data_IF_977544340863
#
_entry.id   IF_977544340863
#
_cell.length_a   1.000
_cell.length_b   1.000
_cell.length_c   1.000
_cell.angle_alpha   90.00
_cell.angle_beta   90.00
_cell.angle_gamma   90.00
#
_symmetry.space_group_name_H-M   'P 1'
#
loop_
_entity.id
_entity.type
_entity.pdbx_description
1 polymer ?
#
# COMPACT_ATOMS: atom_id res chain seq x y z
N UNK A 1 -10.51 12.00 19.95
CA UNK A 1 -11.27 11.64 18.64
C UNK A 1 -10.45 11.39 17.53
N UNK A 2 -10.14 10.85 17.07
CA UNK A 2 -9.26 10.22 15.59
C UNK A 2 -10.05 9.53 14.41
N UNK A 3 -10.50 11.12 13.79
CA UNK A 3 -11.54 10.89 12.39
C UNK A 3 -10.85 9.43 11.79
N UNK A 4 -12.45 8.68 11.96
CA UNK A 4 -12.00 7.30 10.77
C UNK A 4 -11.74 7.52 9.09
N UNK A 5 -10.24 7.69 8.68
CA UNK A 5 -10.16 8.13 7.57
C UNK A 5 -10.16 7.08 6.59
N UNK A 6 -11.58 7.11 5.96
CA UNK A 6 -11.63 6.25 4.61
C UNK A 6 -10.29 6.20 4.41
N UNK A 7 -9.32 4.98 4.05
CA UNK A 7 -8.56 5.03 3.41
C UNK A 7 -9.04 4.73 2.00
N UNK A 8 -9.01 5.65 1.30
CA UNK A 8 -9.52 5.35 -0.13
C UNK A 8 -7.64 5.34 -0.59
N UNK A 9 -7.34 4.29 -1.03
CA UNK A 9 -6.25 3.72 -1.41
C UNK A 9 -5.43 4.96 -2.56
N UNK A 10 -4.90 6.21 -1.79
CA UNK A 10 -4.06 6.46 -3.23
C UNK A 10 -2.46 5.63 -3.60
N UNK A 11 -2.48 5.61 -4.36
CA UNK A 11 -1.16 5.39 -5.58
C UNK A 11 -0.66 6.06 -5.98
N UNK A 12 0.79 5.80 -5.60
CA UNK A 12 2.09 6.91 -6.32
C UNK A 12 2.23 5.80 -7.49
N UNK A 13 2.06 6.85 -8.47
CA UNK A 13 2.21 6.27 -9.67
C UNK A 13 2.85 7.83 -11.21
N UNK A 14 4.09 7.41 -11.28
CA UNK A 14 4.53 8.03 -12.04
C UNK A 14 3.72 8.65 -13.40
N UNK A 15 3.25 9.60 -13.58
CA UNK A 15 3.16 9.76 -15.28
C UNK A 15 3.12 9.11 -16.32
N UNK A 16 2.01 8.35 -16.73
CA UNK A 16 1.89 7.81 -18.06
C UNK A 16 0.39 8.66 -19.04
N UNK A 17 0.65 8.98 -20.38
CA UNK A 17 0.14 10.09 -21.00
C UNK A 17 -1.00 8.89 -21.12
N UNK A 18 -2.16 8.96 -20.73
CA UNK A 18 -3.34 7.84 -21.34
C UNK A 18 -3.32 7.58 -22.81
N UNK A 19 -3.46 6.38 -23.80
CA UNK A 19 -3.95 6.16 -24.73
C UNK A 19 -5.17 7.08 -24.77
N UNK A 20 -5.95 7.70 -25.81
CA UNK A 20 -7.35 7.82 -25.86
C UNK A 20 -8.49 7.16 -25.53
N UNK A 21 -8.54 6.15 -24.79
CA UNK A 21 -9.63 5.49 -24.18
C UNK A 21 -10.85 6.35 -24.93
N UNK A 22 -11.98 5.86 -25.38
CA UNK A 22 -12.99 6.51 -25.75
C UNK A 22 -14.10 7.46 -24.95
N UNK A 23 -14.20 8.15 -24.89
CA UNK A 23 -15.07 9.08 -24.00
C UNK A 23 -16.55 8.84 -23.77
N UNK A 24 -17.26 8.33 -22.80
CA UNK A 24 -18.44 8.21 -22.25
C UNK A 24 -19.33 9.55 -21.93
N UNK A 25 -20.34 10.27 -22.10
CA UNK A 25 -20.71 10.84 -21.22
C UNK A 25 -21.61 10.65 -20.08
N UNK A 26 -21.31 11.28 -19.01
CA UNK A 26 -22.34 11.06 -17.60
C UNK A 26 -23.68 12.31 -17.26
N UNK A 27 -24.31 12.05 -16.74
CA UNK A 27 -25.28 13.24 -15.93
C UNK A 27 -25.59 12.97 -14.84
N UNK A 28 -25.43 14.07 -13.69
CA UNK A 28 -26.15 13.60 -12.49
C UNK A 28 -26.75 14.64 -12.38
N UNK A 29 -28.15 13.97 -11.65
CA UNK A 29 -29.46 14.88 -11.63
C UNK A 29 -29.53 15.07 -10.07
N UNK A 30 -29.05 15.90 -9.16
CA UNK A 30 -29.17 15.60 -7.60
C UNK A 30 -30.15 16.63 -7.26
N UNK A 31 -30.47 16.69 -6.17
CA UNK A 31 -31.35 16.73 -4.77
C UNK A 31 -30.84 17.59 -3.69
N UNK A 32 -30.93 18.67 -3.34
CA UNK A 32 -30.61 18.91 -1.61
C UNK A 32 -31.75 19.24 -1.16
N UNK A 33 -32.16 19.15 0.15
CA UNK A 33 -33.19 19.21 0.89
C UNK A 33 -33.37 21.07 1.27
N UNK A 34 -34.25 21.73 1.00
CA UNK A 34 -33.89 22.98 0.93
C UNK A 34 -33.64 23.95 1.97
N UNK A 35 -33.83 22.78 3.24
CA UNK A 35 -33.70 23.52 5.03
C UNK A 35 -32.35 23.37 5.50
N UNK A 36 -31.49 23.10 4.29
CA UNK A 36 -29.49 23.25 3.96
C UNK A 36 -29.06 24.41 3.58
N UNK A 37 -30.44 25.12 2.65
CA UNK A 37 -29.65 26.85 2.21
C UNK A 37 -28.89 26.70 1.34
N UNK A 38 -28.44 25.32 0.59
CA UNK A 38 -27.33 25.77 0.04
C UNK A 38 -27.54 26.41 -1.43
N UNK A 39 -27.00 27.09 -1.91
CA UNK A 39 -26.77 28.09 -3.23
C UNK A 39 -25.45 27.29 -4.12
N UNK A 40 -24.74 26.57 -4.01
CA UNK A 40 -24.04 26.03 -5.20
C UNK A 40 -23.16 25.01 -4.30
N UNK A 41 -22.41 23.99 -4.46
CA UNK A 41 -21.77 23.26 -4.33
C UNK A 41 -20.40 23.25 -5.78
N UNK A 42 -19.37 22.84 -5.16
CA UNK A 42 -18.16 22.15 -5.78
C UNK A 42 -18.25 20.53 -6.28
N UNK A 43 -17.78 20.63 -7.23
CA UNK A 43 -17.81 19.28 -8.06
C UNK A 43 -16.30 18.93 -8.66
N UNK A 44 -15.37 17.81 -8.60
CA UNK A 44 -14.05 17.38 -9.44
C UNK A 44 -14.59 16.05 -9.53
N UNK A 45 -13.80 15.74 -10.99
CA UNK A 45 -13.57 14.32 -10.96
C UNK A 45 -12.26 13.84 -10.43
N UNK A 46 -11.65 12.72 -10.48
CA UNK A 46 -10.02 12.51 -9.97
C UNK A 46 -9.79 10.94 -10.61
N UNK A 47 -8.76 10.98 -10.12
CA UNK A 47 -8.57 9.23 -10.86
C UNK A 47 -8.15 8.54 -9.72
N UNK A 48 -8.10 7.24 -10.21
CA UNK A 48 -7.73 6.41 -9.05
C UNK A 48 -5.96 5.79 -9.44
N UNK A 49 -5.15 6.57 -9.86
CA UNK A 49 -3.82 6.36 -10.61
C UNK A 49 -3.26 7.89 -9.99
N UNK A 50 -3.88 8.89 -9.79
CA UNK A 50 -3.09 9.86 -9.94
C UNK A 50 -3.28 10.27 -8.87
N UNK A 51 -1.94 10.99 -7.89
CA UNK A 51 -3.02 11.67 -6.32
C UNK A 51 -2.72 13.09 -6.33
N UNK A 52 -3.31 13.46 -7.55
CA UNK A 52 -3.05 14.81 -7.50
C UNK A 52 -4.86 15.34 -7.32
N UNK A 53 -4.91 16.33 -6.36
CA UNK A 53 -6.08 16.88 -5.76
C UNK A 53 -6.85 17.79 -7.24
N UNK A 54 -7.91 17.10 -7.53
CA UNK A 54 -8.56 17.22 -9.07
C UNK A 54 -8.86 18.93 -8.81
N UNK A 55 -8.80 19.50 -10.18
CA UNK A 55 -9.67 20.96 -9.52
C UNK A 55 -10.93 20.67 -9.65
N UNK A 56 -12.17 21.71 -8.55
CA UNK A 56 -12.85 21.50 -8.80
C UNK A 56 -13.34 22.73 -9.54
N UNK A 57 -14.82 22.53 -9.92
CA UNK A 57 -16.03 23.38 -10.43
C UNK A 57 -17.15 23.71 -9.29
N UNK A 58 -17.22 25.15 -9.66
CA UNK A 58 -18.82 25.35 -8.73
C UNK A 58 -20.09 25.19 -9.73
N UNK A 59 -20.65 24.80 -8.77
CA UNK A 59 -22.23 24.16 -9.60
C UNK A 59 -23.20 25.05 -8.60
N UNK A 60 -23.93 25.28 -9.68
CA UNK A 60 -25.27 26.61 -8.98
C UNK A 60 -26.42 25.35 -8.07
N UNK A 61 -26.88 25.78 -7.41
CA UNK A 61 -28.02 24.82 -7.09
C UNK A 61 -29.63 26.23 -6.72
N UNK A 62 -30.23 25.13 -7.73
CA UNK A 62 -31.57 26.50 -7.40
C UNK A 62 -32.51 25.48 -7.51
N UNK A 63 -33.87 26.28 -6.72
CA UNK A 63 -34.32 25.35 -6.16
C UNK A 63 -34.26 24.19 -5.25
N UNK A 64 -33.30 23.60 -4.72
CA UNK A 64 -32.85 22.31 -4.42
C UNK A 64 -32.29 21.21 -5.12
N UNK A 65 -32.00 21.65 -6.25
CA UNK A 65 -31.98 20.89 -7.37
C UNK A 65 -30.44 21.30 -8.45
N UNK A 66 -29.78 20.40 -9.12
CA UNK A 66 -28.46 20.50 -9.53
C UNK A 66 -28.21 19.64 -10.56
N UNK A 67 -27.79 19.83 -11.67
CA UNK A 67 -27.30 19.00 -12.59
C UNK A 67 -25.79 19.29 -13.47
N UNK A 68 -25.11 18.01 -13.44
CA UNK A 68 -23.99 18.34 -13.60
C UNK A 68 -23.93 17.13 -14.63
N UNK A 69 -22.55 17.96 -16.09
CA UNK A 69 -22.92 16.76 -17.06
C UNK A 69 -21.15 16.73 -17.33
N UNK A 70 -20.46 15.83 -17.90
CA UNK A 70 -19.45 15.57 -18.56
C UNK A 70 -19.01 14.23 -18.93
N UNK A 71 -17.85 13.57 -19.12
CA UNK A 71 -17.47 12.51 -19.94
C UNK A 71 -16.66 11.58 -19.32
N UNK A 72 -16.33 9.94 -18.81
CA UNK A 72 -15.39 9.93 -18.25
C UNK A 72 -15.14 8.39 -19.60
N UNK A 73 -13.84 7.94 -19.01
CA UNK A 73 -13.53 7.35 -19.99
C UNK A 73 -13.58 5.60 -19.33
N UNK A 74 -14.25 5.50 -17.73
CA UNK A 74 -13.58 4.61 -16.86
C UNK A 74 -14.44 5.12 -15.48
N UNK A 75 -14.61 4.18 -15.15
CA UNK A 75 -15.09 4.70 -13.33
C UNK A 75 -14.39 5.57 -12.96
N UNK A 76 -14.13 6.46 -12.15
CA UNK A 76 -13.58 7.67 -11.86
C UNK A 76 -13.86 7.82 -10.26
N UNK A 77 -13.25 8.36 -9.26
CA UNK A 77 -13.56 8.61 -8.02
C UNK A 77 -14.20 10.47 -8.39
N UNK A 78 -15.22 10.77 -7.62
CA UNK A 78 -15.99 12.21 -8.19
C UNK A 78 -16.33 12.40 -6.35
N UNK A 79 -15.91 14.14 -6.11
CA UNK A 79 -16.42 14.57 -5.15
C UNK A 79 -17.16 15.85 -5.49
N UNK A 80 -17.96 15.66 -4.00
CA UNK A 80 -18.79 17.18 -3.82
C UNK A 80 -18.36 17.68 -3.06
N UNK A 81 -18.29 18.98 -2.86
CA UNK A 81 -18.50 19.49 -1.24
C UNK A 81 -18.81 21.07 -1.20
N UNK A 82 -18.78 21.75 0.14
CA UNK A 82 -19.43 23.21 0.12
C UNK A 82 -18.22 23.57 -0.02
N UNK A 83 -16.98 23.14 -0.04
CA UNK A 83 -15.95 24.39 0.15
C UNK A 83 -15.18 24.25 -1.38
N UNK A 84 -14.65 25.12 -2.17
CA UNK A 84 -14.10 24.88 -3.50
C UNK A 84 -13.26 24.39 -3.52
N UNK A 85 -11.83 24.07 -2.33
CA UNK A 85 -10.65 23.62 -2.18
C UNK A 85 -10.97 21.97 -1.79
N UNK A 86 -12.17 21.41 -2.28
CA UNK A 86 -12.81 20.09 -1.24
C UNK A 86 -11.83 19.44 -0.04
N UNK A 87 -12.18 20.48 0.80
CA UNK A 87 -11.32 20.62 2.00
C UNK A 87 -12.87 21.04 3.24
N UNK A 88 -14.14 20.98 3.22
CA UNK A 88 -14.52 21.39 4.26
C UNK A 88 -13.87 21.75 5.34
N UNK A 89 -14.56 22.30 6.56
CA UNK A 89 -14.22 22.88 8.20
C UNK A 89 -14.95 21.30 8.83
N UNK A 90 -15.89 21.21 8.20
CA UNK A 90 -17.26 19.95 8.67
C UNK A 90 -16.78 19.07 7.92
N UNK A 91 -16.47 17.84 7.80
CA UNK A 91 -16.59 16.50 7.01
C UNK A 91 -17.51 15.91 6.50
N UNK A 92 -19.03 16.17 7.39
CA UNK A 92 -20.37 16.57 6.63
C UNK A 92 -20.97 17.00 5.50
N UNK A 93 -19.77 18.17 4.96
CA UNK A 93 -20.16 18.65 3.90
C UNK A 93 -19.10 18.25 2.62
N UNK A 94 -18.52 17.13 3.00
CA UNK A 94 -17.83 16.64 1.37
C UNK A 94 -18.82 15.20 1.33
N UNK A 95 -18.78 14.47 0.40
CA UNK A 95 -19.36 13.49 -0.25
C UNK A 95 -18.21 13.16 -1.44
N UNK A 96 -17.98 11.64 -1.39
CA UNK A 96 -17.05 11.37 -2.04
C UNK A 96 -17.80 10.12 -2.54
N UNK A 97 -17.94 9.82 -4.00
CA UNK A 97 -18.66 8.52 -4.46
C UNK A 97 -17.74 7.59 -5.73
N UNK A 98 -17.88 6.46 -6.62
CA UNK A 98 -17.40 6.71 -7.83
C UNK A 98 -18.61 7.17 -9.08
N UNK A 99 -17.87 7.70 -9.93
CA UNK A 99 -18.54 8.30 -10.82
C UNK A 99 -18.72 7.38 -12.26
N UNK A 100 -19.89 6.77 -12.45
CA UNK A 100 -19.64 6.20 -13.95
C UNK A 100 -19.96 6.75 -15.13
N UNK A 101 -20.20 6.13 -16.28
CA UNK A 101 -21.23 6.82 -17.39
C UNK A 101 -22.50 6.54 -16.97
N UNK A 102 -23.11 7.54 -17.97
CA UNK A 102 -24.97 7.43 -18.03
C UNK A 102 -25.33 8.55 -17.10
N UNK A 103 -26.93 7.91 -16.86
CA UNK A 103 -27.60 8.88 -15.86
C UNK A 103 -27.44 8.63 -14.00
N UNK A 104 -27.13 9.19 -13.40
CA UNK A 104 -26.99 9.47 -12.18
C UNK A 104 -27.90 10.54 -11.36
N UNK A 105 -28.03 9.68 -10.67
CA UNK A 105 -29.12 10.76 -9.23
C UNK A 105 -28.07 10.24 -7.95
N UNK A 106 -28.36 11.80 -7.35
CA UNK A 106 -27.96 12.28 -6.15
C UNK A 106 -28.99 12.68 -5.41
N UNK A 107 -29.40 12.22 -3.81
CA UNK A 107 -30.59 12.64 -2.86
C UNK A 107 -30.04 12.98 -1.95
N UNK A 108 -29.55 14.03 -1.39
CA UNK A 108 -29.26 14.92 -0.04
C UNK A 108 -30.24 15.50 0.47
N UNK A 109 -30.19 14.89 1.63
CA UNK A 109 -31.64 14.95 3.06
C UNK A 109 -30.96 15.84 3.98
N UNK A 110 -29.95 15.34 4.75
CA UNK A 110 -29.41 15.99 5.62
C UNK A 110 -27.52 16.33 6.01
N UNK A 111 -27.10 15.90 4.77
CA UNK A 111 -25.75 15.88 5.19
C UNK A 111 -25.16 15.81 3.51
N UNK A 112 -23.98 16.17 3.18
CA UNK A 112 -23.49 15.95 1.57
C UNK A 112 -23.26 14.30 2.15
N UNK A 113 -22.09 13.83 3.24
CA UNK A 113 -21.88 12.80 3.19
C UNK A 113 -22.86 11.46 3.08
N UNK A 114 -24.10 11.79 3.55
CA UNK A 114 -24.75 10.77 4.04
C UNK A 114 -25.68 10.84 2.40
N UNK A 115 -25.69 11.53 1.52
CA UNK A 115 -25.98 11.63 0.37
C UNK A 115 -26.38 10.65 -0.28
N UNK A 116 -27.19 9.96 -0.72
CA UNK A 116 -27.50 8.42 -1.75
C UNK A 116 -27.07 8.77 -3.02
N UNK A 117 -26.13 8.13 -3.74
CA UNK A 117 -25.77 8.09 -5.24
C UNK A 117 -26.43 6.53 -6.01
N UNK A 118 -26.98 6.93 -6.81
CA UNK A 118 -27.97 5.53 -8.08
C UNK A 118 -27.41 6.01 -9.16
N UNK A 119 -27.75 4.88 -9.95
CA UNK A 119 -27.33 5.04 -11.44
C UNK A 119 -25.68 5.00 -11.88
N UNK A 120 -24.63 4.74 -10.58
CA UNK A 120 -23.73 4.14 -10.95
C UNK A 120 -23.67 2.98 -10.79
N UNK A 121 -23.32 2.31 -11.84
CA UNK A 121 -22.58 0.53 -11.17
C UNK A 121 -21.31 0.54 -10.39
N UNK A 122 -20.31 1.24 -10.73
CA UNK A 122 -19.20 1.31 -9.98
C UNK A 122 -19.43 1.25 -8.36
N UNK A 123 -20.38 2.05 -8.56
CA UNK A 123 -20.28 2.93 -6.69
C UNK A 123 -21.26 2.25 -6.22
N UNK A 124 -21.85 1.44 -6.44
CA UNK A 124 -22.81 0.36 -5.96
C UNK A 124 -21.88 -0.97 -5.81
N UNK A 125 -20.74 -1.75 -6.87
CA UNK A 125 -20.14 -2.42 -6.43
C UNK A 125 -18.99 -1.83 -5.16
N UNK A 126 -18.73 -0.49 -5.15
CA UNK A 126 -17.56 -0.48 -4.07
C UNK A 126 -18.23 -0.28 -2.78
N UNK A 127 -19.52 -0.07 -2.88
CA UNK A 127 -20.54 0.10 -1.64
C UNK A 127 -20.93 -1.42 -1.20
N UNK A 128 -21.04 -2.29 -1.96
CA UNK A 128 -21.24 -3.65 -1.71
C UNK A 128 -20.14 -4.35 -0.72
N UNK A 129 -18.84 -4.13 -1.77
CA UNK A 129 -17.21 -4.43 -1.01
C UNK A 129 -17.36 -3.49 0.58
N UNK A 130 -17.86 -2.64 0.22
CA UNK A 130 -17.51 -1.81 1.75
C UNK A 130 -18.69 -2.46 3.13
N UNK A 131 -19.20 -2.93 2.60
CA UNK A 131 -20.17 -3.00 3.13
C UNK A 131 -19.88 -4.64 3.54
N UNK A 132 -19.29 -5.34 2.93
CA UNK A 132 -18.94 -6.57 3.00
C UNK A 132 -17.79 -6.96 3.85
N UNK A 133 -16.88 -5.70 3.91
CA UNK A 133 -15.69 -5.39 4.52
C UNK A 133 -15.42 -5.34 5.74
N UNK A 134 -16.63 -4.52 6.16
CA UNK A 134 -17.09 -3.64 7.23
C UNK A 134 -16.58 -4.85 8.65
N UNK A 135 -17.23 -5.71 9.08
CA UNK A 135 -16.92 -6.38 10.01
C UNK A 135 -15.78 -6.68 10.43
N UNK A 136 -14.79 -7.15 9.37
CA UNK A 136 -13.30 -6.92 9.18
C UNK A 136 -12.24 -6.07 9.97
N UNK A 137 -13.02 -4.60 9.14
CA UNK A 137 -12.47 -3.17 9.62
C UNK A 137 -12.79 -3.25 11.00
N UNK A 138 -14.14 -3.11 11.10
CA UNK A 138 -14.44 -3.16 12.94
C UNK A 138 -13.46 -4.03 13.58
N UNK A 139 -13.02 -5.37 13.22
CA UNK A 139 -12.24 -6.00 14.34
C UNK A 139 -10.79 -5.31 14.74
N UNK A 140 -10.67 -5.04 13.66
CA UNK A 140 -8.82 -4.61 13.22
C UNK A 140 -9.10 -2.91 14.12
N UNK A 141 -9.91 -2.38 14.02
CA UNK A 141 -9.95 -1.11 14.70
C UNK A 141 -10.23 -1.26 16.09
N UNK A 142 -10.77 -2.23 16.80
CA UNK A 142 -11.13 -2.70 18.19
C UNK A 142 -9.69 -2.85 18.90
N UNK A 143 -9.07 -3.61 17.79
CA UNK A 143 -8.03 -4.04 18.37
C UNK A 143 -6.98 -3.17 18.33
N UNK A 144 -6.51 -2.26 17.74
CA UNK A 144 -5.98 -0.94 16.92
C UNK A 144 -6.24 -0.25 18.80
N UNK A 145 -7.38 0.17 18.81
CA UNK A 145 -7.83 0.66 19.94
C UNK A 145 -7.58 0.16 21.28
N UNK A 146 -7.57 -1.00 21.56
CA UNK A 146 -7.15 -1.63 22.75
C UNK A 146 -5.49 -1.38 22.92
N UNK A 147 -5.07 -2.03 21.95
CA UNK A 147 -3.22 -1.56 21.78
C UNK A 147 -2.87 -0.24 22.22
N UNK A 148 -3.60 0.67 21.51
CA UNK A 148 -3.43 2.36 21.83
C UNK A 148 -3.76 3.10 23.30
N UNK A 149 -5.12 2.15 23.67
CA UNK A 149 -5.41 2.86 25.56
C UNK A 149 -4.18 1.91 26.05
N UNK A 150 -3.91 0.38 25.99
CA UNK A 150 -2.65 0.29 26.79
C UNK A 150 -1.43 1.24 26.34
N UNK A 151 -1.13 1.69 25.41
CA UNK A 151 -0.20 2.09 25.05
C UNK A 151 0.08 3.80 26.31
N UNK A 152 -1.25 4.24 26.29
CA UNK A 152 -1.31 5.50 27.22
C UNK A 152 -1.62 4.96 28.54
N UNK A 153 -1.87 3.89 29.07
CA UNK A 153 -1.81 3.66 30.44
C UNK A 153 -0.19 2.87 30.58
N UNK A 154 0.84 3.83 29.56
CA UNK A 154 2.60 3.59 29.98
C UNK A 154 2.75 1.64 29.45
N UNK A 155 1.97 0.89 29.11
CA UNK A 155 2.55 -0.53 28.77
C UNK A 155 3.65 -0.70 27.66
N UNK A 156 5.12 -1.09 28.26
CA UNK A 156 5.78 -0.97 27.04
C UNK A 156 5.91 -1.57 25.99
N UNK A 157 6.02 -1.02 24.60
CA UNK A 157 5.51 -0.90 23.53
C UNK A 157 5.90 -2.51 23.19
N UNK A 158 7.05 -3.44 23.56
CA UNK A 158 7.29 -5.14 23.36
C UNK A 158 6.08 -5.51 23.61
N UNK A 159 5.38 -5.49 25.11
CA UNK A 159 4.86 -5.89 25.65
C UNK A 159 3.23 -6.00 25.08
N UNK A 160 2.94 -4.49 24.04
CA UNK A 160 1.91 -4.08 23.49
C UNK A 160 2.10 -5.26 22.31
N UNK A 161 2.74 -4.87 21.57
CA UNK A 161 3.78 -6.18 20.63
C UNK A 161 2.81 -7.61 20.77
N UNK A 162 3.73 -8.08 21.74
CA UNK A 162 3.43 -9.33 22.64
C UNK A 162 1.85 -10.05 22.24
N UNK A 163 1.04 -8.99 22.98
CA UNK A 163 0.08 -8.88 23.25
C UNK A 163 -1.40 -9.08 22.07
N UNK A 164 -0.85 -8.24 21.19
CA UNK A 164 -1.78 -7.54 20.07
C UNK A 164 -1.42 -8.12 19.03
N UNK A 165 -0.13 -8.42 18.42
CA UNK A 165 0.29 -8.77 16.79
C UNK A 165 -0.18 -10.13 16.54
N UNK A 166 -0.71 -11.00 17.22
CA UNK A 166 -0.88 -12.31 17.05
C UNK A 166 -2.10 -12.01 16.64
N UNK A 167 -3.24 -11.10 17.10
CA UNK A 167 -4.60 -11.00 16.68
C UNK A 167 -5.15 -10.23 15.80
N UNK A 168 -3.93 -8.86 15.84
CA UNK A 168 -3.91 -8.01 14.25
C UNK A 168 -3.76 -9.53 13.16
N UNK A 169 -2.71 -9.83 13.57
CA UNK A 169 -2.09 -10.61 12.07
C UNK A 169 -2.96 -11.56 11.82
N UNK A 170 -3.86 -12.36 12.36
CA UNK A 170 -5.20 -13.25 12.15
C UNK A 170 -6.50 -12.11 11.23
N UNK A 171 -6.41 -11.12 12.19
CA UNK A 171 -7.55 -10.37 11.53
C UNK A 171 -7.68 -9.89 10.18
N UNK A 172 -6.36 -9.12 10.26
CA UNK A 172 -5.92 -9.13 8.80
C UNK A 172 -5.69 -10.10 7.35
N UNK A 173 -5.30 -11.29 8.13
CA UNK A 173 -5.20 -12.33 7.12
C UNK A 173 -7.05 -12.28 6.67
N UNK A 174 -7.34 -12.55 7.87
CA UNK A 174 -9.34 -13.35 7.25
C UNK A 174 -9.89 -11.74 6.56
N UNK A 175 -9.46 -10.73 6.54
CA UNK A 175 -9.44 -9.64 5.96
C UNK A 175 -8.81 -9.50 4.56
N UNK A 176 -7.66 -10.29 4.13
CA UNK A 176 -6.95 -10.52 3.22
C UNK A 176 -7.68 -11.60 2.41
N UNK A 177 -8.20 -12.31 2.93
CA UNK A 177 -9.10 -13.59 2.45
C UNK A 177 -10.52 -13.09 1.76
N UNK A 178 -11.29 -12.41 2.73
CA UNK A 178 -12.51 -11.73 2.27
C UNK A 178 -12.06 -11.07 0.52
N UNK A 179 -11.19 -10.03 0.51
CA UNK A 179 -10.64 -9.25 -0.64
C UNK A 179 -10.31 -10.29 -1.62
N UNK A 180 -9.33 -11.52 -1.57
CA UNK A 180 -9.37 -12.48 -2.60
C UNK A 180 -10.49 -13.00 -2.80
N UNK A 181 -11.44 -13.45 -2.25
CA UNK A 181 -12.76 -13.86 -2.55
C UNK A 181 -13.74 -12.95 -3.42
N UNK A 182 -13.60 -11.91 -2.79
CA UNK A 182 -13.99 -10.66 -3.48
C UNK A 182 -13.68 -10.67 -5.03
N UNK A 183 -12.69 -10.52 -5.05
CA UNK A 183 -11.94 -9.94 -6.68
C UNK A 183 -12.29 -11.48 -7.48
N UNK A 184 -12.36 -12.93 -7.27
CA UNK A 184 -12.29 -14.08 -7.71
C UNK A 184 -13.74 -14.04 -8.28
N UNK A 185 -14.76 -13.87 -7.35
CA UNK A 185 -16.10 -13.35 -7.61
C UNK A 185 -16.60 -12.47 -8.08
N UNK A 186 -16.02 -11.67 -8.55
CA UNK A 186 -16.15 -10.19 -8.74
C UNK A 186 -15.60 -9.43 -10.54
N UNK A 187 -15.02 -10.70 -11.58
CA UNK A 187 -14.24 -10.59 -12.35
C UNK A 187 -14.63 -9.11 -13.28
N UNK A 188 -15.79 -9.21 -13.43
CA UNK A 188 -16.20 -8.03 -14.24
C UNK A 188 -16.73 -6.45 -13.56
N UNK A 189 -16.27 -6.18 -11.89
CA UNK A 189 -16.48 -5.42 -11.04
C UNK A 189 -15.21 -4.19 -11.00
N UNK A 190 -15.50 -3.40 -11.25
CA UNK A 190 -14.45 -2.11 -11.49
C UNK A 190 -13.39 -2.30 -10.19
N UNK A 191 -13.91 -2.63 -9.25
CA UNK A 191 -13.42 -2.44 -7.55
C UNK A 191 -12.02 -3.36 -7.90
N UNK A 192 -12.53 -4.63 -8.57
CA UNK A 192 -11.90 -5.77 -8.72
C UNK A 192 -10.22 -5.40 -8.84
N UNK A 193 -9.98 -4.75 -9.87
CA UNK A 193 -8.88 -4.03 -10.55
C UNK A 193 -8.46 -3.21 -9.27
N UNK A 194 -8.99 -2.10 -8.77
CA UNK A 194 -8.68 -1.34 -7.42
C UNK A 194 -7.79 -2.26 -6.24
N UNK A 195 -8.41 -3.53 -5.83
CA UNK A 195 -7.78 -4.38 -4.82
C UNK A 195 -7.29 -4.77 -5.10
N UNK A 196 -6.59 -5.38 -6.25
CA UNK A 196 -5.45 -5.99 -6.39
C UNK A 196 -4.36 -5.63 -5.99
N UNK A 197 -3.10 -3.98 -6.06
CA UNK A 197 -2.20 -3.81 -5.44
C UNK A 197 -1.94 -3.85 -3.75
N UNK A 198 -3.44 -3.67 -3.11
CA UNK A 198 -3.81 -3.63 -1.61
C UNK A 198 -3.36 -4.88 -1.07
N UNK A 199 -3.80 -6.37 -1.66
CA UNK A 199 -3.79 -7.58 -1.82
C UNK A 199 -2.47 -8.08 -2.00
N UNK A 200 -1.87 -7.77 -3.12
CA UNK A 200 -0.31 -8.22 -2.83
C UNK A 200 0.75 -7.20 -2.24
N UNK A 201 0.12 -6.29 -1.83
CA UNK A 201 1.28 -5.49 -0.79
C UNK A 201 1.05 -6.28 0.48
N UNK A 202 0.10 -6.37 1.27
CA UNK A 202 -0.33 -7.16 2.05
C UNK A 202 0.49 -8.63 2.56
N UNK A 203 0.24 -9.32 1.03
CA UNK A 203 0.70 -10.56 1.51
C UNK A 203 2.21 -10.84 0.81
N UNK A 204 2.84 -9.37 -0.03
CA UNK A 204 4.33 -8.83 -0.58
C UNK A 204 4.17 -10.23 -1.85
N UNK A 205 2.91 -10.56 -2.33
CA UNK A 205 2.50 -11.81 -3.29
C UNK A 205 2.25 -11.21 -4.91
N UNK A 206 2.73 -10.54 -5.71
CA UNK A 206 2.86 -9.45 -6.79
C UNK A 206 2.27 -10.45 -8.12
N UNK A 207 2.76 -12.08 -7.99
CA UNK A 207 2.25 -13.28 -8.82
C UNK A 207 1.18 -13.46 -8.64
N UNK A 208 0.57 -13.90 -7.31
CA UNK A 208 -0.79 -14.01 -7.44
C UNK A 208 -1.69 -12.53 -7.77
N UNK A 209 -1.18 -11.63 -7.67
CA UNK A 209 -1.98 -10.54 -7.88
C UNK A 209 -1.84 -10.56 -9.71
N UNK A 210 -1.00 -10.83 -10.51
CA UNK A 210 -0.92 -10.69 -11.85
C UNK A 210 -1.61 -12.18 -12.20
N UNK A 211 -1.67 -13.32 -11.33
CA UNK A 211 -2.59 -14.52 -12.00
C UNK A 211 -4.17 -13.44 -11.92
N UNK A 212 -4.67 -13.05 -10.68
CA UNK A 212 -5.60 -12.45 -10.23
C UNK A 212 -6.60 -11.19 -11.88
N UNK A 213 -5.03 -10.58 -11.58
CA UNK A 213 -5.36 -9.52 -12.92
C UNK A 213 -5.79 -10.19 -13.82
N UNK A 214 -4.92 -11.24 -14.59
CA UNK A 214 -5.46 -11.85 -16.01
C UNK A 214 -6.70 -12.81 -16.02
N UNK A 215 -7.61 -12.83 -14.41
CA UNK A 215 -8.67 -13.36 -15.05
C UNK A 215 -9.38 -13.00 -14.59
N UNK A 216 -9.54 -10.99 -14.46
CA UNK A 216 -10.19 -10.06 -14.89
C UNK A 216 -10.98 -10.04 -15.99
N UNK A 217 -12.25 -9.66 -16.38
CA UNK A 217 -12.63 -9.21 -17.82
C UNK A 217 -11.91 -8.21 -18.28
N UNK A 218 -11.91 -8.43 -19.48
CA UNK A 218 -10.92 -7.82 -20.35
C UNK A 218 -11.14 -5.88 -20.41
N UNK A 219 -12.47 -5.90 -20.22
CA UNK A 219 -12.85 -4.64 -19.89
C UNK A 219 -12.41 -3.70 -19.38
N UNK A 220 -12.51 -4.54 -17.64
CA UNK A 220 -11.87 -3.81 -16.57
C UNK A 220 -9.88 -3.52 -17.37
N UNK A 221 -9.18 -5.02 -17.66
CA UNK A 221 -8.22 -4.86 -17.72
C UNK A 221 -7.47 -3.97 -18.67
N UNK A 222 -8.09 -3.30 -19.56
CA UNK A 222 -8.17 -2.32 -20.78
C UNK A 222 -8.04 -1.37 -20.40
N UNK A 223 -9.07 -0.92 -19.29
CA UNK A 223 -9.37 0.46 -18.68
C UNK A 223 -8.01 1.54 -18.43
N UNK A 224 -7.70 2.93 -18.37
CA UNK A 224 -6.57 3.03 -17.75
C UNK A 224 -6.30 2.92 -16.39
N UNK A 225 -6.89 2.86 -15.66
CA UNK A 225 -6.78 2.27 -14.35
C UNK A 225 -6.24 0.51 -14.36
N UNK A 226 -6.67 -0.14 -15.00
CA UNK A 226 -6.29 -1.50 -15.37
C UNK A 226 -4.83 -1.79 -15.98
N UNK A 227 -4.79 -0.94 -16.89
CA UNK A 227 -3.29 -0.39 -17.52
C UNK A 227 -2.06 -0.34 -16.42
N UNK A 228 -2.68 0.79 -15.97
CA UNK A 228 -1.81 1.41 -14.80
C UNK A 228 -1.39 0.52 -13.96
N UNK A 229 -2.36 -0.18 -13.08
CA UNK A 229 -2.47 -1.41 -11.84
C UNK A 229 -0.94 -2.74 -12.99
N UNK A 230 -1.36 -2.88 -13.77
CA UNK A 230 -0.88 -4.16 -14.25
C UNK A 230 0.54 -3.48 -14.27
N UNK A 231 0.93 -2.46 -14.88
CA UNK A 231 2.78 -2.08 -14.85
C UNK A 231 3.30 -2.15 -13.48
N UNK A 232 2.08 -1.65 -12.52
CA UNK A 232 2.80 -1.28 -11.26
C UNK A 232 2.99 -2.78 -10.66
N UNK A 233 1.79 -4.01 -10.89
CA UNK A 233 2.36 -5.15 -10.26
C UNK A 233 3.60 -5.91 -11.38
N UNK A 234 3.55 -5.53 -12.73
CA UNK A 234 4.95 -6.10 -13.18
C UNK A 234 6.15 -5.00 -12.77
N UNK A 235 6.07 -4.01 -12.40
CA UNK A 235 7.52 -3.49 -11.73
C UNK A 235 7.60 -4.41 -9.98
N UNK A 236 6.88 -4.20 -9.21
CA UNK A 236 6.99 -4.63 -7.99
C UNK A 236 7.10 -6.30 -8.11
N UNK A 237 6.70 -7.43 -8.97
CA UNK A 237 7.08 -8.82 -9.27
C UNK A 237 8.55 -8.67 -9.08
N UNK A 238 9.31 -7.42 -9.48
CA UNK A 238 10.80 -8.40 -9.64
C UNK A 238 11.43 -8.50 -8.31
N UNK A 239 10.55 -7.86 -7.09
CA UNK A 239 11.21 -7.56 -5.32
C UNK A 239 9.88 -8.83 -5.08
N UNK A 240 8.70 -9.62 -5.43
CA UNK A 240 7.97 -9.98 -4.84
C UNK A 240 8.62 -11.25 -4.49
N UNK A 241 7.86 -11.67 -3.16
CA UNK A 241 8.21 -12.93 -2.85
C UNK A 241 8.10 -14.40 -3.64
N UNK A 242 8.87 -14.77 -3.87
CA UNK A 242 8.81 -15.64 -5.26
C UNK A 242 9.71 -15.60 -6.43
N UNK A 243 9.90 -14.05 -6.19
CA UNK A 243 11.14 -13.43 -7.42
C UNK A 243 12.61 -14.47 -7.16
N UNK A 244 13.49 -14.07 -8.12
CA UNK A 244 14.62 -14.26 -7.99
C UNK A 244 14.93 -13.02 -7.47
N UNK A 245 16.05 -12.34 -6.88
CA UNK A 245 16.36 -11.35 -6.14
C UNK A 245 17.35 -10.68 -7.29
N UNK A 246 17.28 -9.80 -7.41
CA UNK A 246 17.79 -8.70 -8.35
C UNK A 246 19.18 -8.97 -8.69
N UNK A 247 20.40 -8.95 -9.48
CA UNK A 247 21.99 -9.09 -9.37
C UNK A 247 22.14 -7.71 -8.99
N UNK A 248 23.11 -6.86 -8.23
CA UNK A 248 24.27 -6.16 -7.51
C UNK A 248 25.01 -6.12 -7.41
N UNK A 249 25.97 -5.29 -7.46
CA UNK A 249 27.31 -5.12 -6.68
C UNK A 249 27.81 -4.02 -6.34
N UNK A 250 28.08 -3.66 -5.02
CA UNK A 250 28.34 -2.69 -4.47
C UNK A 250 30.04 -2.70 -3.66
N UNK A 251 30.17 -1.58 -3.23
CA UNK A 251 31.68 -1.82 -2.30
C UNK A 251 31.64 -2.38 -0.82
N UNK A 252 32.64 -3.18 -0.51
CA UNK A 252 31.92 -3.59 0.94
C UNK A 252 33.06 -2.08 2.21
N UNK A 253 33.01 -2.59 3.58
CA UNK A 253 33.76 -1.69 4.00
C UNK A 253 35.72 -1.58 3.52
N UNK A 254 35.96 -2.00 2.75
CA UNK A 254 37.44 -2.52 2.68
C UNK A 254 37.67 -2.09 1.26
N UNK A 255 36.33 -2.13 0.66
CA UNK A 255 36.28 -1.27 -0.77
C UNK A 255 36.66 -2.13 -1.70
N UNK A 256 36.04 -3.28 -1.67
CA UNK A 256 36.39 -4.44 -2.40
C UNK A 256 34.80 -4.80 -3.03
N UNK A 257 34.61 -5.11 -4.17
CA UNK A 257 33.54 -5.14 -4.78
C UNK A 257 33.15 -6.56 -4.67
N UNK A 258 31.38 -6.53 -3.98
CA UNK A 258 30.80 -7.79 -3.33
C UNK A 258 30.06 -7.69 -4.14
N UNK A 259 29.50 -8.67 -5.14
CA UNK A 259 28.21 -8.98 -5.79
C UNK A 259 27.37 -9.92 -4.68
N UNK A 260 25.62 -9.48 -5.27
CA UNK A 260 25.05 -10.64 -4.02
C UNK A 260 25.13 -12.34 -4.47
N UNK A 261 25.22 -12.57 -6.09
CA UNK A 261 25.26 -13.85 -6.69
C UNK A 261 26.56 -14.26 -5.70
N UNK A 262 27.64 -13.90 -5.10
CA UNK A 262 28.49 -14.92 -4.46
C UNK A 262 28.16 -15.22 -3.04
N UNK A 263 27.21 -14.76 -2.26
CA UNK A 263 26.28 -15.43 -1.52
C UNK A 263 25.69 -16.32 -1.71
N UNK A 264 25.50 -16.71 -2.62
CA UNK A 264 24.72 -18.26 -3.37
C UNK A 264 25.16 -19.70 -2.73
N UNK A 265 23.86 -20.11 -2.16
CA UNK A 265 24.46 -21.53 -1.43
C UNK A 265 23.81 -21.10 0.18
N UNK A 266 23.58 -19.72 0.71
CA UNK A 266 23.33 -19.14 2.39
C UNK A 266 22.07 -18.50 1.89
N UNK A 267 20.91 -18.71 2.82
CA UNK A 267 19.85 -17.86 2.92
C UNK A 267 20.56 -16.84 3.57
N UNK A 268 20.35 -15.43 2.80
CA UNK A 268 20.95 -14.24 3.08
C UNK A 268 19.82 -12.98 3.41
N UNK A 269 19.36 -12.40 4.33
CA UNK A 269 19.08 -11.06 4.54
C UNK A 269 19.40 -10.02 3.82
N UNK A 270 18.85 -9.65 2.79
CA UNK A 270 19.39 -8.31 2.64
C UNK A 270 18.78 -7.51 2.94
N UNK A 271 19.44 -6.32 3.83
CA UNK A 271 19.06 -5.21 4.73
C UNK A 271 19.52 -4.33 4.19
N UNK A 272 18.18 -3.57 3.79
CA UNK A 272 18.87 -2.14 3.87
C UNK A 272 18.54 -0.83 5.03
N UNK A 273 19.51 -0.22 5.07
CA UNK A 273 19.69 0.34 6.70
C UNK A 273 20.41 1.88 6.85
N UNK A 274 20.58 2.44 7.50
CA UNK A 274 21.48 3.73 7.21
C UNK A 274 21.59 3.82 9.11
N UNK A 275 23.08 4.70 9.42
CA UNK A 275 23.73 4.91 10.51
C UNK A 275 22.11 5.98 11.04
N UNK A 276 21.88 6.83 10.18
CA UNK A 276 20.62 7.90 10.87
C UNK A 276 19.76 7.67 10.78
N UNK A 277 19.40 6.19 10.87
CA UNK A 277 17.96 5.45 10.67
C UNK A 277 17.54 4.65 11.79
N UNK A 278 16.73 6.18 13.08
CA UNK A 278 16.53 5.37 14.19
C UNK A 278 16.02 3.92 14.31
N UNK A 279 14.81 3.65 13.62
CA UNK A 279 13.99 2.38 13.41
C UNK A 279 14.66 1.15 13.19
N UNK A 280 16.00 1.81 11.98
CA UNK A 280 16.87 0.91 11.95
C UNK A 280 17.96 0.37 13.22
N UNK A 281 18.20 1.07 13.87
CA UNK A 281 19.16 1.06 15.07
C UNK A 281 18.53 0.33 15.81
N UNK A 282 17.32 0.45 16.02
CA UNK A 282 16.16 -0.49 17.28
C UNK A 282 16.17 -1.48 16.72
N UNK A 283 16.23 -2.34 15.18
CA UNK A 283 15.90 -3.44 14.71
C UNK A 283 17.61 -4.48 14.70
N UNK A 284 18.58 -3.84 14.21
CA UNK A 284 20.20 -4.20 14.38
C UNK A 284 20.06 -5.12 15.40
N UNK A 285 20.25 -4.76 16.80
CA UNK A 285 20.13 -5.79 17.73
C UNK A 285 19.52 -7.60 17.36
N UNK A 286 18.47 -6.84 16.97
CA UNK A 286 17.26 -8.27 16.77
C UNK A 286 18.07 -9.19 15.50
N UNK A 287 18.71 -8.78 14.40
CA UNK A 287 19.43 -8.87 13.24
C UNK A 287 20.63 -9.83 13.72
N UNK A 288 21.58 -8.96 15.31
CA UNK A 288 22.55 -9.28 15.26
C UNK A 288 22.48 -10.84 15.89
N UNK A 289 21.28 -10.99 16.63
CA UNK A 289 20.98 -11.89 17.82
C UNK A 289 20.70 -13.14 16.45
N UNK A 290 19.69 -13.06 15.51
CA UNK A 290 19.53 -14.12 14.60
C UNK A 290 20.66 -14.43 13.75
N UNK A 291 21.42 -13.77 12.82
CA UNK A 291 22.51 -13.79 12.62
C UNK A 291 23.66 -14.48 13.64
N UNK A 292 23.74 -14.56 14.98
CA UNK A 292 24.79 -15.60 16.11
C UNK A 292 23.57 -17.03 15.39
N UNK A 293 22.97 -16.91 16.29
CA UNK A 293 22.21 -18.12 16.21
C UNK A 293 21.98 -18.95 15.15
N UNK A 294 22.17 -18.47 13.75
CA UNK A 294 21.91 -19.43 12.60
C UNK A 294 22.88 -19.38 11.72
N UNK A 295 24.41 -18.44 11.89
CA UNK A 295 24.76 -18.71 10.80
C UNK A 295 25.55 -19.65 10.51
N UNK A 296 25.99 -20.65 11.25
CA UNK A 296 26.06 -21.74 11.09
C UNK A 296 26.07 -22.87 10.88
N UNK A 297 24.68 -22.79 10.48
CA UNK A 297 23.59 -23.31 9.75
C UNK A 297 23.11 -22.79 8.41
N UNK A 298 24.10 -22.33 8.14
CA UNK A 298 24.52 -21.54 6.81
C UNK A 298 23.62 -19.86 6.43
N UNK A 299 23.20 -19.47 7.64
CA UNK A 299 22.53 -17.93 7.13
C UNK A 299 23.82 -17.04 7.17
N UNK A 300 23.14 -15.91 6.76
CA UNK A 300 24.02 -14.54 6.52
C UNK A 300 23.05 -13.31 6.31
N UNK A 301 23.82 -12.58 6.63
CA UNK A 301 22.87 -10.92 6.50
C UNK A 301 24.07 -10.38 5.10
N UNK A 302 23.42 -9.52 4.34
CA UNK A 302 24.05 -8.58 3.47
C UNK A 302 23.34 -7.00 3.58
N UNK A 303 24.22 -6.35 4.42
CA UNK A 303 24.08 -4.98 4.99
C UNK A 303 23.81 -4.01 3.76
N UNK A 304 22.90 -3.44 3.13
CA UNK A 304 23.38 -2.32 2.24
C UNK A 304 22.57 -0.80 3.02
N UNK A 305 23.56 -0.07 3.17
CA UNK A 305 23.70 1.17 3.99
C UNK A 305 23.64 2.51 2.49
N UNK A 306 22.23 3.12 3.22
CA UNK A 306 22.13 4.55 2.59
C UNK A 306 22.19 5.45 2.61
N UNK A 307 23.80 5.59 3.86
CA UNK A 307 24.62 6.38 4.21
C UNK A 307 24.67 7.55 3.09
N UNK A 308 25.24 8.87 3.27
CA UNK A 308 25.86 9.62 2.30
C UNK A 308 27.45 9.14 2.49
N UNK A 309 27.83 9.35 4.20
CA UNK A 309 28.82 9.74 4.19
C UNK A 309 29.74 8.24 4.96
N UNK A 310 30.78 7.71 4.28
CA UNK A 310 31.56 6.63 4.41
C UNK A 310 31.83 6.45 6.00
N UNK A 311 31.89 7.85 7.34
CA UNK A 311 32.53 7.60 8.31
C UNK A 311 31.15 7.63 8.86
N UNK A 312 30.22 7.95 8.53
CA UNK A 312 28.45 7.35 9.55
C UNK A 312 28.85 6.01 8.95
N UNK A 313 28.78 5.79 7.85
CA UNK A 313 28.02 3.85 8.00
C UNK A 313 29.15 3.36 8.57
N UNK A 314 30.87 3.65 8.68
CA UNK A 314 31.53 3.04 9.23
C UNK A 314 31.23 3.21 10.48
N UNK A 315 31.15 4.09 11.80
CA UNK A 315 30.50 4.37 12.69
C UNK A 315 29.05 3.75 13.08
N UNK A 316 28.43 3.59 12.32
CA UNK A 316 27.09 2.56 12.57
C UNK A 316 27.54 1.36 12.67
N UNK A 317 28.20 0.84 11.74
CA UNK A 317 28.46 -0.53 11.31
C UNK A 317 29.31 -1.01 12.84
N UNK A 318 30.30 -0.63 13.75
CA UNK A 318 30.90 -0.78 15.02
C UNK A 318 29.53 -0.07 15.89
N UNK A 319 29.04 0.36 16.01
CA UNK A 319 28.52 0.73 16.95
C UNK A 319 27.28 -0.45 17.37
N UNK A 320 26.82 -0.76 16.46
CA UNK A 320 25.84 -1.94 16.03
C UNK A 320 26.21 -2.96 16.36
N UNK A 321 27.70 -3.22 16.40
CA UNK A 321 28.55 -4.69 15.77
C UNK A 321 27.71 -5.76 14.67
N UNK A 322 27.71 -5.20 13.70
CA UNK A 322 27.36 -5.44 12.33
C UNK A 322 28.82 -6.34 11.57
N UNK A 323 28.69 -7.35 12.26
CA UNK A 323 29.82 -8.05 11.90
C UNK A 323 29.80 -8.96 10.56
N UNK A 324 28.75 -9.12 9.72
CA UNK A 324 28.51 -9.15 8.72
C UNK A 324 28.64 -8.76 7.51
N UNK A 325 29.17 -9.27 6.31
CA UNK A 325 29.26 -8.27 5.01
C UNK A 325 28.44 -7.09 4.63
N UNK A 326 28.68 -5.60 5.21
CA UNK A 326 28.50 -4.39 4.67
C UNK A 326 28.42 -3.99 3.65
N UNK A 327 27.70 -3.44 2.62
CA UNK A 327 28.02 -2.70 1.16
C UNK A 327 27.51 -1.20 1.27
N UNK A 328 28.35 -0.32 0.83
CA UNK A 328 27.36 0.72 0.14
C UNK A 328 27.89 1.46 -0.87
N UNK A 329 27.13 2.63 -1.26
CA UNK A 329 27.32 3.27 -2.72
C UNK A 329 27.46 4.60 -2.28
N UNK A 330 27.16 4.87 -1.39
CA UNK A 330 26.78 6.30 -0.38
C UNK A 330 26.44 7.48 -1.01
N UNK A 331 25.10 7.10 -1.83
CA UNK A 331 24.56 7.90 -2.77
C UNK A 331 22.68 7.96 -1.68
N UNK A 332 22.40 7.58 -0.96
CA UNK A 332 21.43 7.87 -0.22
C UNK A 332 20.09 7.14 -0.81
N UNK A 333 18.63 7.54 -1.05
CA UNK A 333 18.16 6.45 -1.63
C UNK A 333 17.94 6.60 -3.51
N UNK A 334 19.20 7.30 -4.09
CA UNK A 334 19.84 7.64 -5.37
C UNK A 334 20.77 6.45 -5.41
N UNK A 335 20.73 5.66 -4.73
CA UNK A 335 22.04 4.28 -4.74
C UNK A 335 21.02 3.28 -5.87
N UNK A 336 21.89 2.74 -7.36
CA UNK A 336 21.56 2.05 -8.06
C UNK A 336 20.96 1.19 -7.41
N UNK A 337 21.62 0.73 -6.46
CA UNK A 337 21.01 -0.90 -5.68
C UNK A 337 19.58 -0.16 -4.90
N UNK A 338 19.11 0.43 -4.01
CA UNK A 338 18.03 1.17 -3.66
C UNK A 338 17.14 1.32 -5.04
N UNK A 339 17.24 1.89 -5.45
CA UNK A 339 16.44 1.75 -6.91
C UNK A 339 16.01 1.34 -7.66
N UNK A 340 16.88 -0.06 -7.99
CA UNK A 340 16.70 -1.25 -8.36
C UNK A 340 15.58 -2.22 -7.47
N UNK A 341 16.01 -1.95 -6.51
CA UNK A 341 15.06 -3.02 -5.37
C UNK A 341 13.42 -1.81 -5.09
N UNK A 342 13.54 -0.59 -5.28
CA UNK A 342 12.49 0.01 -5.13
C UNK A 342 12.37 0.50 -3.61
N UNK A 343 13.58 0.87 -3.02
CA UNK A 343 13.25 1.34 -1.56
C UNK A 343 13.48 2.92 -1.32
N UNK A 344 12.16 3.13 -1.05
CA UNK A 344 11.83 4.20 -1.00
C UNK A 344 11.70 4.74 0.62
N UNK A 345 11.66 3.83 1.39
CA UNK A 345 12.09 3.82 2.81
C UNK A 345 12.67 3.04 3.78
N UNK A 346 13.39 3.36 4.61
CA UNK A 346 14.28 1.78 5.17
C UNK A 346 13.49 1.97 6.81
N UNK A 347 13.85 0.73 7.91
CA UNK A 347 14.28 -0.33 7.18
C UNK A 347 13.20 -1.21 6.36
N UNK A 348 13.72 -2.04 5.35
CA UNK A 348 13.40 -2.58 4.22
C UNK A 348 14.53 -4.00 4.49
N UNK A 349 14.15 -4.87 4.02
CA UNK A 349 14.68 -6.27 4.04
C UNK A 349 13.91 -7.38 2.94
N UNK A 350 14.71 -8.13 2.33
CA UNK A 350 14.28 -9.25 1.65
C UNK A 350 15.44 -10.82 2.24
N UNK A 351 14.76 -11.71 2.64
CA UNK A 351 15.20 -12.76 2.89
C UNK A 351 15.01 -13.67 2.08
N UNK A 352 16.33 -14.09 0.99
CA UNK A 352 16.54 -15.30 0.20
C UNK A 352 16.98 -16.63 0.40
N UNK A 353 16.59 -17.43 -0.26
CA UNK A 353 17.01 -18.50 0.12
C UNK A 353 18.71 -18.79 -0.72
N UNK A 354 19.03 -20.31 -0.69
CA UNK A 354 20.21 -20.62 -1.01
C UNK A 354 20.43 -20.38 -2.64
N UNK A 355 19.46 -20.15 -3.46
CA UNK A 355 19.12 -20.09 -5.20
C UNK A 355 19.11 -18.39 -5.30
N UNK A 356 19.00 -17.71 -4.32
CA UNK A 356 19.24 -16.13 -4.28
C UNK A 356 16.95 -16.34 -4.88
N UNK A 357 16.62 -16.93 -4.66
CA UNK A 357 14.74 -16.77 -4.47
C UNK A 357 14.50 -15.79 -3.11
N UNK A 358 13.66 -14.79 -3.44
CA UNK A 358 13.31 -14.33 -2.40
C UNK A 358 12.00 -15.05 -1.65
N UNK A 359 12.16 -15.25 0.02
CA UNK A 359 10.79 -16.13 0.50
C UNK A 359 10.53 -15.44 1.51
N UNK A 360 10.83 -14.21 1.81
CA UNK A 360 10.74 -12.89 3.13
C UNK A 360 10.81 -11.95 2.75
N UNK A 361 9.92 -10.99 3.28
CA UNK A 361 10.10 -9.32 2.98
C UNK A 361 9.48 -8.78 4.22
N UNK A 362 10.24 -7.66 4.59
CA UNK A 362 10.21 -6.72 5.77
C UNK A 362 9.97 -7.35 6.89
N UNK A 363 10.49 -8.63 7.20
CA UNK A 363 10.88 -9.20 8.41
C UNK A 363 11.85 -8.38 9.82
N UNK A 364 10.93 -8.47 10.89
CA UNK A 364 11.48 -7.66 11.86
C UNK A 364 10.83 -8.32 13.04
N UNK A 365 11.94 -8.19 13.85
CA UNK A 365 11.47 -8.43 15.32
C UNK A 365 10.70 -10.40 15.72
N UNK A 366 9.74 -10.22 16.10
CA UNK A 366 9.20 -11.71 16.35
C UNK A 366 9.26 -12.74 14.85
N UNK A 367 8.57 -11.65 13.74
CA UNK A 367 8.62 -12.23 12.46
C UNK A 367 9.85 -12.78 11.58
N UNK A 368 10.87 -12.09 12.02
CA UNK A 368 12.11 -12.53 11.33
C UNK A 368 12.51 -13.83 12.19
N UNK A 369 12.01 -14.04 13.59
CA UNK A 369 12.45 -15.53 14.16
C UNK A 369 11.58 -15.95 13.77
N UNK A 370 10.65 -16.08 13.77
CA UNK A 370 9.56 -17.23 13.42
C UNK A 370 9.86 -17.47 11.77
N UNK A 371 10.04 -16.85 10.90
CA UNK A 371 10.55 -17.71 9.50
C UNK A 371 11.98 -18.14 9.27
N UNK A 372 12.44 -17.78 10.12
CA UNK A 372 14.24 -18.20 10.29
C UNK A 372 13.89 -19.54 11.09
N UNK A 373 12.93 -19.84 11.72
CA UNK A 373 12.97 -21.02 12.52
C UNK A 373 11.97 -21.98 11.43
N UNK A 374 10.73 -21.32 10.76
CA UNK A 374 10.44 -22.06 9.87
C UNK A 374 11.17 -22.96 8.29
N UNK A 375 12.45 -22.00 8.32
CA UNK A 375 12.98 -22.15 7.10
C UNK A 375 13.99 -23.39 7.49
N UNK A 376 14.64 -23.09 8.79
CA UNK A 376 16.07 -24.04 9.56
C UNK A 376 15.33 -25.37 10.19
N UNK A 377 14.09 -25.50 10.78
CA UNK A 377 13.09 -26.61 11.73
C UNK A 377 12.82 -27.75 9.94
N UNK A 378 12.90 -27.16 8.65
CA UNK A 378 12.85 -28.14 7.54
C UNK A 378 14.15 -28.74 7.12
N UNK A 379 14.98 -28.64 7.47
CA UNK A 379 16.17 -29.00 6.80
C UNK A 379 16.84 -30.30 8.53
N UNK A 380 16.13 -30.48 9.62
CA UNK A 380 16.32 -31.20 10.47
C UNK A 380 15.21 -32.72 9.69
#
# INVERSE_FOLDING_TARGET
MRYFKLHFLFFLFVGIIPALAQQAPFTINGTIDSSLKVTSLYFAQGSFVDNQIPKSRKIPVQNGKFVITGNVSEPVPAFLSLAENLQPKDPSEFKQFVLDKGNISIEIKDKLLTGIVKGSKANDEVMSYTAGQSPYMAKLSALNEAADRQSQMGVPLDSIIKMYQPSLKQAGNELLVYQRNYIAKNPSAFISVLLLPEVAKASYNFFEADSSFNKLDAKVRMSPTGKAISEYITKEKKTSIGAIAPEFTAADTAGRLIALSSLKGKYVLLDFWAAWCGPCRQENPNVVQAFHKYKEKGFTVLGVSLDRERKDWLKGVRDDKLTWTNVSELKYFESPTAVLYGIESIPRNFLLDPNGKIIGRDLRGPDLNEKLEEVFKKKE
#
